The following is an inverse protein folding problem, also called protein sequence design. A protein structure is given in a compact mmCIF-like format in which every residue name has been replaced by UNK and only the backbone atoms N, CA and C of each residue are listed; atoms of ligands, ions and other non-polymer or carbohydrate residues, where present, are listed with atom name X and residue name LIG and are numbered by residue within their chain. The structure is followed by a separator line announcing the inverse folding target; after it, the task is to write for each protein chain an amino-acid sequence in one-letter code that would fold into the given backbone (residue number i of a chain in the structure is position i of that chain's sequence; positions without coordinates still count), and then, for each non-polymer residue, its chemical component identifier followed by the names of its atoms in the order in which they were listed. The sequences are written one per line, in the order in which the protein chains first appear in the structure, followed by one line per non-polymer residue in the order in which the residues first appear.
data_IF_084029895043
#
_entry.id   IF_084029895043
#
_cell.length_a   1.000
_cell.length_b   1.000
_cell.length_c   1.000
_cell.angle_alpha   90.00
_cell.angle_beta   90.00
_cell.angle_gamma   90.00
#
_symmetry.space_group_name_H-M   'P 1'
#
loop_
_entity.id
_entity.type
_entity.pdbx_description
1 polymer ?
#
# COMPACT_ATOMS: atom_id res chain seq x y z
N UNK A 1 9.64 10.01 5.23
CA UNK A 1 7.61 9.42 4.62
C UNK A 1 7.71 10.05 3.67
N UNK A 2 7.10 11.57 3.33
CA UNK A 2 6.45 11.77 2.37
C UNK A 2 7.23 11.85 1.11
N UNK A 3 8.09 12.01 0.70
CA UNK A 3 9.07 11.71 -0.87
C UNK A 3 9.03 9.96 -1.25
N UNK A 4 9.27 9.36 -0.26
CA UNK A 4 9.54 7.83 -0.31
C UNK A 4 8.18 7.35 -1.00
N UNK A 5 6.84 7.99 -0.44
CA UNK A 5 5.62 7.69 -0.54
C UNK A 5 5.66 8.07 -1.83
N UNK A 6 5.77 9.38 -2.38
CA UNK A 6 5.01 9.83 -3.63
C UNK A 6 6.14 9.17 -4.52
N UNK A 7 7.22 9.00 -4.55
CA UNK A 7 8.15 8.41 -5.58
C UNK A 7 7.27 6.87 -5.76
N UNK A 8 7.31 5.85 -4.82
CA UNK A 8 6.16 4.75 -4.76
C UNK A 8 4.89 5.16 -5.77
N UNK A 9 4.34 5.55 -5.40
CA UNK A 9 3.11 5.52 -5.45
C UNK A 9 2.92 6.70 -7.04
N UNK A 10 3.54 7.33 -7.38
CA UNK A 10 4.06 7.70 -8.80
C UNK A 10 4.36 6.33 -9.69
N UNK A 11 5.41 5.99 -9.41
CA UNK A 11 5.85 4.61 -10.04
C UNK A 11 4.76 3.90 -10.20
N UNK A 12 4.05 3.17 -9.34
CA UNK A 12 2.95 2.63 -9.54
C UNK A 12 2.00 2.99 -10.51
N UNK A 13 1.54 4.29 -10.60
CA UNK A 13 0.63 5.21 -11.31
C UNK A 13 1.38 4.55 -12.80
N UNK A 14 2.57 5.34 -13.04
CA UNK A 14 3.32 5.06 -14.37
C UNK A 14 3.10 3.85 -14.62
N UNK A 15 3.12 2.66 -14.08
CA UNK A 15 3.19 1.79 -14.72
C UNK A 15 1.77 0.87 -14.63
N UNK A 16 0.65 1.37 -14.07
CA UNK A 16 -0.56 1.58 -14.36
C UNK A 16 -1.13 2.02 -15.63
N UNK A 17 -0.25 3.42 -15.79
CA UNK A 17 -0.76 4.21 -17.23
C UNK A 17 -0.20 3.01 -18.84
N UNK A 18 1.28 3.12 -18.43
CA UNK A 18 1.82 1.99 -19.26
C UNK A 18 1.12 0.79 -19.82
N UNK A 19 0.72 0.11 -18.68
CA UNK A 19 -0.19 -1.52 -18.72
C UNK A 19 -1.54 -1.23 -19.75
N UNK A 20 -2.70 0.29 -19.36
CA UNK A 20 -3.25 0.74 -20.40
C UNK A 20 -2.74 1.11 -21.44
N UNK A 21 -2.10 2.03 -21.82
CA UNK A 21 -1.67 2.20 -23.24
C UNK A 21 -1.04 0.75 -24.09
N UNK A 22 -0.36 -0.10 -23.41
CA UNK A 22 -0.16 -1.21 -23.95
C UNK A 22 -1.31 -2.02 -24.56
N UNK A 23 -2.39 -1.82 -23.55
CA UNK A 23 -3.72 -2.64 -24.19
C UNK A 23 -4.16 -2.12 -25.14
N UNK A 24 -4.14 -0.69 -25.07
CA UNK A 24 -5.14 0.03 -25.94
C UNK A 24 -3.99 0.27 -27.24
N UNK A 25 -3.31 0.45 -27.19
CA UNK A 25 -2.28 -0.18 -28.88
C UNK A 25 -2.69 -1.83 -29.14
N UNK A 26 -2.72 -2.69 -28.50
CA UNK A 26 -2.84 -3.96 -28.89
C UNK A 26 -4.63 -4.31 -29.37
N UNK A 27 -5.48 -3.44 -28.76
CA UNK A 27 -6.75 -3.23 -29.08
C UNK A 27 -6.91 -2.72 -30.63
N UNK A 28 -6.33 -1.65 -30.55
CA UNK A 28 -6.69 -0.65 -32.08
C UNK A 28 -6.03 -1.37 -33.20
N UNK A 29 -4.35 -2.32 -32.66
CA UNK A 29 -3.44 -2.68 -34.13
C UNK A 29 -4.03 -4.31 -34.09
N UNK A 30 -4.83 -4.80 -33.06
CA UNK A 30 -4.93 -6.60 -33.80
C UNK A 30 -6.08 -6.87 -32.42
N UNK A 31 -6.92 -6.44 -32.45
CA UNK A 31 -8.37 -6.81 -31.86
C UNK A 31 -8.48 -8.45 -31.24
N UNK A 32 -8.33 -9.06 -32.88
CA UNK A 32 -8.29 -10.46 -32.52
C UNK A 32 -7.28 -11.10 -31.81
N UNK A 33 -6.01 -10.49 -31.70
CA UNK A 33 -4.72 -11.25 -30.59
C UNK A 33 -5.45 -10.62 -28.99
N UNK A 34 -5.78 -9.35 -29.39
CA UNK A 34 -6.47 -8.73 -27.94
C UNK A 34 -7.29 -9.68 -27.27
N UNK A 35 -8.64 -10.09 -27.73
CA UNK A 35 -9.62 -10.62 -27.40
C UNK A 35 -9.15 -12.17 -27.39
N UNK A 36 -8.12 -13.13 -27.42
CA UNK A 36 -7.41 -14.50 -27.36
C UNK A 36 -6.52 -14.16 -26.25
N UNK A 37 -6.15 -13.07 -26.47
CA UNK A 37 -5.54 -12.80 -24.83
C UNK A 37 -5.88 -12.53 -23.64
N UNK A 38 -7.21 -11.74 -23.77
CA UNK A 38 -8.52 -11.83 -22.86
C UNK A 38 -9.20 -12.96 -22.35
N UNK A 39 -9.18 -13.85 -23.40
CA UNK A 39 -9.40 -15.50 -23.17
C UNK A 39 -8.78 -16.02 -22.51
N UNK A 40 -7.21 -15.91 -22.65
CA UNK A 40 -6.56 -16.36 -22.21
C UNK A 40 -5.93 -16.28 -20.56
N UNK A 41 -6.51 -14.94 -20.24
CA UNK A 41 -6.52 -14.30 -18.85
C UNK A 41 -7.19 -14.94 -18.24
N UNK A 42 -8.87 -14.73 -18.58
CA UNK A 42 -9.83 -15.43 -17.69
C UNK A 42 -9.55 -16.77 -17.36
N UNK A 43 -9.28 -17.76 -18.16
CA UNK A 43 -9.01 -19.31 -18.09
C UNK A 43 -7.84 -19.57 -17.36
N UNK A 44 -6.64 -18.69 -17.18
CA UNK A 44 -5.06 -18.81 -16.54
C UNK A 44 -5.99 -18.24 -14.92
N UNK A 45 -7.17 -17.23 -14.84
CA UNK A 45 -7.50 -17.29 -13.45
C UNK A 45 -8.53 -17.73 -12.48
N UNK A 46 -8.78 -18.79 -13.64
CA UNK A 46 -9.98 -20.09 -13.14
C UNK A 46 -11.06 -20.49 -14.13
N UNK A 47 -11.17 -19.22 -14.64
CA UNK A 47 -12.39 -19.42 -15.36
C UNK A 47 -12.41 -21.14 -16.41
N UNK A 48 -13.53 -21.26 -16.04
CA UNK A 48 -13.75 -22.39 -17.22
C UNK A 48 -13.72 -22.09 -18.78
N UNK A 49 -13.73 -22.72 -20.06
CA UNK A 49 -13.80 -22.37 -20.93
C UNK A 49 -14.71 -21.77 -21.98
N UNK A 50 -15.79 -22.76 -21.50
CA UNK A 50 -17.16 -22.22 -22.01
C UNK A 50 -17.23 -21.04 -21.15
N UNK A 51 -17.45 -20.34 -20.20
CA UNK A 51 -17.54 -18.77 -19.50
C UNK A 51 -16.43 -18.18 -19.92
N UNK A 52 -15.46 -18.26 -20.28
CA UNK A 52 -14.03 -17.55 -20.60
C UNK A 52 -14.25 -16.72 -22.21
N UNK A 53 -14.81 -17.86 -22.47
CA UNK A 53 -15.19 -17.45 -24.17
C UNK A 53 -16.25 -16.05 -24.02
N UNK A 54 -17.39 -16.76 -23.23
CA UNK A 54 -18.92 -15.55 -22.88
C UNK A 54 -18.18 -14.84 -22.92
N UNK A 55 -17.75 -14.41 -21.28
CA UNK A 55 -17.57 -13.22 -21.15
C UNK A 55 -16.36 -12.58 -21.72
N UNK A 56 -15.40 -12.84 -22.58
CA UNK A 56 -14.55 -12.25 -23.78
C UNK A 56 -15.71 -11.51 -24.66
N UNK A 57 -16.48 -12.11 -24.65
CA UNK A 57 -17.28 -11.91 -26.10
C UNK A 57 -18.42 -10.77 -25.26
N UNK A 58 -18.76 -11.30 -24.36
CA UNK A 58 -19.77 -9.54 -23.81
C UNK A 58 -18.47 -8.41 -23.49
N UNK A 59 -17.05 -8.84 -23.10
CA UNK A 59 -16.29 -7.65 -22.61
C UNK A 59 -16.18 -6.87 -24.03
N UNK A 60 -16.35 -7.50 -25.33
CA UNK A 60 -15.57 -6.90 -26.34
C UNK A 60 -17.26 -5.95 -26.87
N UNK A 61 -17.76 -6.98 -26.68
CA UNK A 61 -19.27 -5.51 -26.91
C UNK A 61 -19.79 -4.35 -25.85
N UNK A 62 -18.83 -4.30 -24.87
CA UNK A 62 -19.28 -3.32 -23.63
C UNK A 62 -18.36 -2.37 -23.43
N UNK A 63 -16.73 -2.69 -23.19
CA UNK A 63 -15.22 -2.23 -22.45
C UNK A 63 -14.84 -3.38 -23.10
N UNK A 64 -14.33 -3.47 -24.04
CA UNK A 64 -13.10 -4.20 -24.40
C UNK A 64 -11.22 -3.90 -23.66
N UNK A 65 -11.26 -2.81 -23.40
CA UNK A 65 -10.13 -2.27 -22.60
C UNK A 65 -10.21 -2.43 -21.32
N UNK A 66 -10.95 -2.12 -20.50
CA UNK A 66 -11.45 -2.08 -18.92
C UNK A 66 -11.29 -3.61 -18.77
N UNK A 67 -12.10 -4.39 -19.42
CA UNK A 67 -11.87 -5.83 -19.02
C UNK A 67 -10.52 -6.50 -19.07
N UNK A 68 -9.23 -6.56 -20.32
CA UNK A 68 -8.07 -6.51 -20.61
C UNK A 68 -7.01 -5.96 -19.61
N UNK A 69 -7.65 -4.55 -19.32
CA UNK A 69 -6.60 -4.23 -18.02
C UNK A 69 -7.07 -4.66 -16.92
N UNK A 70 -8.53 -4.91 -15.90
CA UNK A 70 -8.94 -5.52 -15.05
C UNK A 70 -8.44 -6.89 -15.05
N UNK A 71 -8.59 -7.82 -16.15
CA UNK A 71 -8.38 -9.16 -15.50
C UNK A 71 -6.72 -9.49 -16.17
N UNK A 72 -6.17 -8.65 -16.59
CA UNK A 72 -4.72 -8.91 -16.36
C UNK A 72 -3.60 -8.72 -15.81
N UNK A 73 -4.37 -7.14 -14.94
CA UNK A 73 -3.32 -6.67 -13.83
C UNK A 73 -4.03 -5.63 -12.90
N UNK A 74 -5.22 -6.38 -13.03
CA UNK A 74 -5.83 -6.18 -11.61
C UNK A 74 -6.57 -4.40 -11.26
N UNK A 75 -5.93 -3.45 -12.56
CA UNK A 75 -6.12 -2.31 -12.69
C UNK A 75 -7.36 -1.79 -12.89
N UNK A 76 -8.47 -0.52 -11.94
CA UNK A 76 -9.62 -0.01 -12.44
C UNK A 76 -9.02 1.56 -13.34
N UNK A 77 -9.52 1.61 -14.63
CA UNK A 77 -8.70 2.77 -15.54
C UNK A 77 -8.76 4.19 -15.05
N UNK A 78 -10.34 4.20 -14.44
CA UNK A 78 -10.82 5.43 -13.17
C UNK A 78 -10.16 5.87 -11.67
N UNK A 79 -9.45 4.91 -11.24
CA UNK A 79 -8.94 4.72 -9.72
C UNK A 79 -7.59 4.35 -9.76
N UNK A 80 -6.98 5.70 -10.78
CA UNK A 80 -5.39 5.34 -10.37
C UNK A 80 -4.86 6.29 -8.73
N UNK A 81 -3.73 5.38 -8.92
CA UNK A 81 -3.40 5.99 -7.43
C UNK A 81 -2.90 7.38 -7.27
N UNK A 82 -3.45 8.38 -6.37
CA UNK A 82 -2.87 9.67 -6.41
C UNK A 82 -1.57 9.79 -5.82
N UNK A 83 -0.45 10.04 -5.96
CA UNK A 83 0.63 10.04 -5.21
C UNK A 83 0.82 11.22 -4.01
N UNK A 84 0.17 12.69 -4.66
CA UNK A 84 -0.05 13.31 -3.98
C UNK A 84 -0.52 13.13 -2.59
N UNK A 85 -2.11 12.87 -2.61
CA UNK A 85 -2.70 12.21 -1.61
C UNK A 85 -1.65 11.33 -0.47
N UNK A 86 -1.47 10.13 -1.29
CA UNK A 86 -0.44 9.09 -0.69
C UNK A 86 0.68 10.39 0.36
N UNK A 87 1.51 11.09 -0.68
CA UNK A 87 2.47 11.94 0.51
C UNK A 87 2.32 12.56 1.37
N UNK A 88 0.81 13.45 0.76
CA UNK A 88 0.29 14.03 2.22
C UNK A 88 0.00 13.99 3.17
N UNK A 89 -1.33 12.75 3.13
CA UNK A 89 -1.40 11.97 4.20
C UNK A 89 -0.90 11.04 4.84
N UNK A 90 1.07 10.59 4.26
CA UNK A 90 1.96 9.99 4.90
C UNK A 90 2.64 10.51 5.58
N UNK A 91 2.93 12.06 5.60
CA UNK A 91 3.46 13.39 5.43
C UNK A 91 2.78 13.35 7.33
N UNK A 92 1.30 13.60 7.05
CA UNK A 92 0.58 14.05 8.51
C UNK A 92 0.27 12.89 9.66
N UNK A 93 0.34 12.10 9.13
CA UNK A 93 0.27 10.91 9.70
C UNK A 93 1.56 10.88 10.54
N UNK A 94 2.69 10.61 9.96
CA UNK A 94 4.37 10.73 10.42
C UNK A 94 4.16 11.64 11.51
N UNK A 95 4.04 13.34 11.07
CA UNK A 95 3.90 14.47 11.75
C UNK A 95 3.49 14.23 13.24
N UNK A 96 2.01 13.82 13.33
CA UNK A 96 1.40 13.54 14.48
C UNK A 96 1.99 12.17 14.98
N UNK A 97 2.33 11.30 14.29
CA UNK A 97 2.76 10.09 15.11
C UNK A 97 4.20 10.43 16.30
N UNK A 98 4.97 11.30 15.15
CA UNK A 98 6.25 11.89 15.96
C UNK A 98 6.25 12.92 17.00
N UNK A 99 4.75 13.61 17.49
CA UNK A 99 4.31 14.46 18.33
C UNK A 99 4.71 13.78 19.59
N UNK A 100 3.68 12.27 20.15
CA UNK A 100 3.56 11.61 20.98
C UNK A 100 5.45 11.45 21.57
N UNK A 101 5.87 10.73 21.27
CA UNK A 101 7.77 10.24 21.86
C UNK A 101 8.20 12.00 21.71
N UNK A 102 8.07 13.04 21.01
CA UNK A 102 8.78 14.30 20.98
C UNK A 102 8.34 14.87 22.06
N UNK A 103 7.24 15.04 22.44
CA UNK A 103 6.62 16.00 23.72
C UNK A 103 7.52 15.23 24.85
N UNK A 104 7.43 13.62 24.59
CA UNK A 104 7.69 13.44 26.45
C UNK A 104 8.81 13.43 26.57
N UNK A 105 9.61 13.34 25.50
CA UNK A 105 11.25 13.45 26.11
C UNK A 105 11.49 14.50 26.36
N UNK A 106 10.87 15.65 25.62
CA UNK A 106 11.34 17.20 25.83
C UNK A 106 10.87 18.01 27.25
N UNK A 107 9.23 17.20 27.62
CA UNK A 107 8.84 17.88 28.92
C UNK A 107 9.22 16.99 30.09
N UNK A 108 9.04 15.73 30.04
CA UNK A 108 9.68 15.12 31.11
C UNK A 108 11.12 15.04 31.92
N UNK A 109 11.33 14.87 33.24
CA UNK A 109 12.44 14.84 33.81
C UNK A 109 13.42 13.94 33.24
N UNK A 110 14.90 13.98 33.45
CA UNK A 110 15.90 12.85 32.78
C UNK A 110 15.86 11.64 33.43
N UNK A 111 14.80 11.61 34.82
CA UNK A 111 15.09 10.31 35.57
C UNK A 111 14.47 9.24 34.97
N UNK A 112 13.00 9.89 34.70
CA UNK A 112 11.59 9.51 33.55
C UNK A 112 11.65 9.36 32.61
N UNK A 113 12.45 10.08 31.94
CA UNK A 113 11.61 10.39 30.32
C UNK A 113 12.35 9.47 29.57
N UNK A 114 13.40 9.07 29.04
CA UNK A 114 13.07 7.34 28.66
C UNK A 114 11.58 6.37 28.18
N UNK A 115 12.08 5.64 29.98
CA UNK A 115 11.15 4.99 30.08
C UNK A 115 9.20 5.52 29.75
N UNK A 116 9.29 6.65 30.34
CA UNK A 116 7.91 7.50 29.90
C UNK A 116 7.87 7.34 28.50
N UNK A 117 8.35 8.14 27.20
CA UNK A 117 8.97 7.83 26.17
C UNK A 117 8.23 6.04 25.24
N UNK A 118 9.19 5.33 25.83
CA UNK A 118 8.91 3.68 25.53
C UNK A 118 6.94 3.56 26.02
N UNK A 119 6.77 3.97 26.83
CA UNK A 119 5.41 3.51 27.28
C UNK A 119 4.65 4.08 26.51
N UNK A 120 4.69 5.26 26.23
CA UNK A 120 3.70 6.36 25.45
C UNK A 120 4.06 6.00 24.04
N UNK A 121 4.99 5.21 23.43
CA UNK A 121 5.12 5.02 22.16
C UNK A 121 4.64 3.48 21.97
N UNK A 122 5.01 2.70 22.96
CA UNK A 122 4.19 1.10 22.85
C UNK A 122 2.43 1.37 22.86
N UNK A 123 1.99 2.21 24.04
CA UNK A 123 0.34 2.67 23.53
C UNK A 123 -0.15 3.23 22.12
N UNK A 124 0.62 3.44 21.47
CA UNK A 124 0.40 4.47 19.92
C UNK A 124 0.60 3.48 19.62
N UNK A 125 1.53 2.33 19.14
CA UNK A 125 1.57 1.32 18.72
C UNK A 125 0.42 0.31 18.90
N UNK A 126 0.44 0.13 19.40
CA UNK A 126 -1.27 -0.79 20.08
C UNK A 126 -2.05 -0.12 19.22
N UNK A 127 -2.36 1.25 19.66
CA UNK A 127 -3.87 2.18 18.97
C UNK A 127 -3.81 1.89 17.57
N UNK A 128 -2.52 2.75 16.66
CA UNK A 128 -2.20 2.26 15.56
C UNK A 128 -2.25 1.06 14.98
N UNK A 129 -1.97 -0.03 15.77
CA UNK A 129 -2.30 -1.36 15.48
C UNK A 129 -3.47 -1.56 15.12
N UNK A 130 -4.44 -1.62 16.10
CA UNK A 130 -5.63 -1.95 16.13
C UNK A 130 -6.46 -1.04 15.17
N UNK A 131 -6.04 0.07 15.02
CA UNK A 131 -6.92 0.85 13.85
C UNK A 131 -6.87 0.28 12.70
N UNK A 132 -5.35 0.12 11.80
CA UNK A 132 -4.84 -0.46 11.07
C UNK A 132 -5.50 -1.49 10.56
N UNK A 133 -5.58 -2.59 11.71
CA UNK A 133 -6.33 -4.04 11.48
C UNK A 133 -7.42 -3.96 11.62
N UNK A 134 -8.41 -2.84 12.16
CA UNK A 134 -10.41 -2.84 11.76
C UNK A 134 -10.15 -1.97 10.16
N UNK A 135 -9.64 -1.20 9.87
CA UNK A 135 -9.80 -0.74 8.54
C UNK A 135 -8.97 -1.84 7.49
N UNK A 136 -8.37 -2.19 7.72
CA UNK A 136 -8.14 -3.59 7.04
C UNK A 136 -8.50 -4.79 6.64
N UNK A 137 -9.39 -4.92 7.88
CA UNK A 137 -10.42 -6.11 8.17
C UNK A 137 -9.02 -7.31 8.31
N UNK A 138 -8.08 -7.35 9.03
CA UNK A 138 -7.06 -8.06 9.18
C UNK A 138 -7.19 -8.54 10.91
N UNK A 139 -6.79 -9.89 10.89
CA UNK A 139 -6.75 -10.35 12.59
C UNK A 139 -5.73 -9.07 13.72
N UNK A 140 -6.82 -8.63 14.32
CA UNK A 140 -6.35 -7.24 15.23
C UNK A 140 -5.04 -7.71 16.34
N UNK A 141 -5.42 -9.46 17.01
CA UNK A 141 -4.26 -9.25 17.88
C UNK A 141 -2.67 -9.52 17.06
N UNK A 142 -2.73 -10.28 15.74
CA UNK A 142 -1.74 -10.52 15.24
C UNK A 142 -1.38 -8.99 14.39
N UNK A 143 -1.84 -7.89 14.47
CA UNK A 143 -1.49 -6.65 13.79
C UNK A 143 -1.08 -5.79 14.83
N UNK A 144 -1.51 -5.86 15.90
CA UNK A 144 -1.28 -5.02 17.45
C UNK A 144 -0.07 -5.34 17.71
N UNK A 145 0.56 -6.67 17.89
CA UNK A 145 1.33 -7.33 18.31
C UNK A 145 2.37 -7.00 17.08
N UNK A 146 2.33 -7.40 16.08
CA UNK A 146 3.30 -7.08 15.15
C UNK A 146 3.81 -5.84 15.25
N UNK A 147 3.09 -4.52 14.98
CA UNK A 147 3.18 -3.28 15.37
C UNK A 147 4.06 -3.27 16.54
N UNK A 148 3.50 -3.37 17.93
CA UNK A 148 4.25 -2.88 18.71
C UNK A 148 5.21 -4.04 18.92
N UNK A 149 5.87 -4.96 18.49
CA UNK A 149 7.45 -5.63 18.56
C UNK A 149 8.24 -5.17 17.82
N UNK A 150 7.64 -4.77 16.43
CA UNK A 150 8.59 -3.93 15.22
C UNK A 150 8.67 -2.51 15.87
N UNK A 151 7.81 -2.04 16.36
CA UNK A 151 8.51 -0.30 16.89
C UNK A 151 9.45 -0.70 17.77
N UNK A 152 9.26 -0.96 18.81
CA UNK A 152 9.85 -1.32 19.92
C UNK A 152 11.27 -1.91 19.79
N UNK A 153 11.64 -2.88 18.99
CA UNK A 153 13.23 -3.54 18.55
C UNK A 153 13.21 -1.98 17.25
N UNK A 154 12.91 -1.60 16.63
CA UNK A 154 13.50 -0.65 16.36
C UNK A 154 13.84 0.47 16.85
N UNK A 155 12.86 1.00 18.41
CA UNK A 155 13.38 2.00 18.88
C UNK A 155 14.60 1.82 19.65
N UNK A 156 14.88 0.25 20.13
CA UNK A 156 16.02 -0.11 20.21
C UNK A 156 17.26 -0.57 19.92
N UNK A 157 17.24 -0.53 18.60
CA UNK A 157 17.93 -0.27 17.55
C UNK A 157 18.84 1.03 17.48
N UNK A 158 17.90 1.59 17.27
CA UNK A 158 18.07 3.46 17.45
C UNK A 158 18.52 3.65 18.80
N UNK A 159 17.99 3.63 19.65
CA UNK A 159 19.07 4.13 20.97
C UNK A 159 20.62 3.42 21.17
N UNK A 160 20.18 1.89 20.68
CA UNK A 160 21.66 1.42 20.68
C UNK A 160 22.84 1.75 19.97
N UNK A 161 22.42 1.99 18.70
CA UNK A 161 23.32 2.82 17.61
C UNK A 161 23.53 4.31 17.82
N UNK A 162 22.88 5.15 18.60
CA UNK A 162 22.83 6.60 18.68
C UNK A 162 23.94 6.06 20.23
N UNK A 163 23.73 5.39 21.27
CA UNK A 163 24.77 5.17 22.51
C UNK A 163 25.90 4.79 22.22
N UNK A 164 26.11 4.20 20.87
CA UNK A 164 27.11 3.86 20.29
C UNK A 164 28.33 4.59 19.81
N UNK A 165 28.00 5.37 19.00
CA UNK A 165 28.15 6.93 18.32
C UNK A 165 28.19 8.18 19.15
N UNK A 166 27.63 8.01 20.49
CA UNK A 166 27.96 9.15 21.74
C UNK A 166 28.85 9.09 22.41
N UNK A 167 29.79 7.97 21.73
CA UNK A 167 30.93 8.33 23.05
C UNK A 167 31.87 8.35 22.37
#
# INVERSE_FOLDING_TARGET
MAGGEYVSVSTQKDTEEAAVARERELLEKNPDIARQSLYAAYVQNGECETSAQLMTNRAFLQNPLEALVAEKYGIEIEEFTNPWHAAISSFLAFAVGALFPMITIILLPASVRIWATVLIVALALLGTGYTSARLGKAPLKNAMIRNLVIGLLTMAVTYVVGQAFAI
#
